data_IF_346419858426
#
_entry.id   IF_346419858426
#
_cell.length_a   1.000
_cell.length_b   1.000
_cell.length_c   1.000
_cell.angle_alpha   90.00
_cell.angle_beta   90.00
_cell.angle_gamma   90.00
#
_symmetry.space_group_name_H-M   'P 1'
#
loop_
_entity.id
_entity.type
_entity.pdbx_description
1 polymer ?
#
# COMPACT_ATOMS: atom_id res chain seq x y z
N UNK A 1 -10.07 18.41 7.77
CA UNK A 1 -9.62 18.13 5.86
C UNK A 1 -8.05 18.03 6.54
N UNK A 2 -7.62 16.63 4.91
CA UNK A 2 -7.41 16.35 5.21
C UNK A 2 -5.94 16.87 3.96
N UNK A 3 -5.75 18.30 3.33
CA UNK A 3 -5.10 19.03 3.09
C UNK A 3 -4.86 19.00 1.53
N UNK A 4 -5.00 18.34 1.01
CA UNK A 4 -5.03 18.15 -0.49
C UNK A 4 -5.45 19.24 -1.48
N UNK A 5 -6.09 20.71 -1.23
CA UNK A 5 -6.40 21.63 -1.73
C UNK A 5 -5.18 22.60 -1.78
N UNK A 6 -3.73 22.48 -1.81
CA UNK A 6 -2.39 23.25 -1.58
C UNK A 6 -2.39 25.01 -2.44
N UNK A 7 -2.24 25.71 -1.31
CA UNK A 7 -2.27 26.59 -1.77
C UNK A 7 -0.88 27.37 -1.92
N UNK A 8 -0.03 27.00 -1.13
CA UNK A 8 1.63 26.78 -1.02
C UNK A 8 2.24 25.27 -0.06
N UNK A 9 2.95 25.23 -1.57
CA UNK A 9 4.17 23.99 -1.54
C UNK A 9 5.17 23.59 -0.41
N UNK A 10 5.67 24.64 -0.05
CA UNK A 10 7.19 24.84 0.38
C UNK A 10 6.85 25.44 2.29
N UNK A 11 5.52 25.24 3.09
CA UNK A 11 5.63 25.60 4.85
C UNK A 11 4.81 24.78 4.96
N UNK A 12 4.92 24.36 6.27
CA UNK A 12 3.79 23.18 7.13
C UNK A 12 3.20 24.10 7.26
N UNK A 13 1.36 23.65 7.58
CA UNK A 13 0.47 24.01 7.67
C UNK A 13 -0.15 24.72 9.16
N UNK A 14 -0.31 25.94 9.15
CA UNK A 14 -0.13 26.57 10.80
C UNK A 14 -1.27 26.26 11.72
N UNK A 15 -2.55 25.50 10.71
CA UNK A 15 -3.66 25.49 11.93
C UNK A 15 -3.33 23.94 13.01
N UNK A 16 -1.87 23.38 12.64
CA UNK A 16 -1.37 22.07 13.21
C UNK A 16 -0.44 22.96 14.66
N UNK A 17 -0.39 24.11 14.22
CA UNK A 17 0.92 24.74 15.23
C UNK A 17 0.37 24.95 16.47
N UNK A 18 1.20 24.85 17.51
CA UNK A 18 0.65 25.71 18.52
C UNK A 18 0.33 26.87 18.47
N UNK A 19 1.11 28.48 18.13
CA UNK A 19 1.27 29.48 17.83
C UNK A 19 0.89 29.59 16.17
N UNK A 20 -0.32 29.56 15.47
CA UNK A 20 -0.53 29.63 14.20
C UNK A 20 -0.10 31.52 13.70
N UNK A 21 -0.13 32.01 14.51
CA UNK A 21 0.40 33.63 14.00
C UNK A 21 2.02 33.76 14.02
N UNK A 22 2.92 33.41 14.84
CA UNK A 22 4.32 33.05 14.59
C UNK A 22 4.80 31.74 13.37
N UNK A 23 4.86 32.03 12.51
CA UNK A 23 5.42 31.48 11.20
C UNK A 23 6.52 30.26 11.55
N UNK A 24 7.45 30.64 12.56
CA UNK A 24 8.96 30.03 13.06
C UNK A 24 8.25 28.96 13.87
N UNK A 25 7.28 28.68 14.42
CA UNK A 25 6.62 27.68 15.12
C UNK A 25 6.48 26.24 14.57
N UNK A 26 5.54 26.85 13.86
CA UNK A 26 5.15 25.87 13.06
C UNK A 26 6.15 24.68 12.29
N UNK A 27 7.47 25.44 12.13
CA UNK A 27 8.69 25.39 11.54
C UNK A 27 9.37 24.58 12.14
N UNK A 28 9.64 25.06 13.41
CA UNK A 28 10.09 24.01 14.48
C UNK A 28 9.70 22.77 14.90
N UNK A 29 8.06 23.07 15.28
CA UNK A 29 7.24 21.96 15.66
C UNK A 29 7.31 20.73 14.74
N UNK A 30 7.58 20.68 13.44
CA UNK A 30 7.43 19.95 12.53
C UNK A 30 9.00 19.14 12.32
N UNK A 31 9.69 20.27 12.79
CA UNK A 31 11.84 19.81 12.57
C UNK A 31 11.36 18.76 13.74
N UNK A 32 10.90 19.17 15.09
CA UNK A 32 10.91 18.59 16.29
C UNK A 32 9.95 16.81 16.11
N UNK A 33 8.92 17.20 15.66
CA UNK A 33 8.12 15.70 14.96
C UNK A 33 9.25 14.74 14.95
N UNK A 34 9.76 15.34 13.67
CA UNK A 34 10.43 14.23 12.39
C UNK A 34 12.01 13.81 13.09
N UNK A 35 12.61 15.28 14.28
CA UNK A 35 13.13 14.22 14.41
C UNK A 35 13.22 13.30 16.15
N UNK A 36 12.37 13.49 16.87
CA UNK A 36 11.71 12.71 17.58
C UNK A 36 11.15 11.26 17.15
N UNK A 37 10.81 11.33 15.57
CA UNK A 37 10.35 9.85 14.90
C UNK A 37 11.78 9.53 15.13
N UNK A 38 12.96 10.11 14.41
CA UNK A 38 13.72 9.42 13.91
C UNK A 38 15.04 8.71 14.76
N UNK A 39 14.59 9.80 16.03
CA UNK A 39 15.23 9.41 17.37
C UNK A 39 15.15 7.67 17.66
N UNK A 40 13.20 7.62 17.56
CA UNK A 40 12.95 6.13 17.79
C UNK A 40 13.19 4.96 16.43
N UNK A 41 13.67 5.68 15.51
CA UNK A 41 14.19 4.24 14.37
C UNK A 41 12.99 4.41 13.35
N UNK A 42 11.87 5.08 13.15
CA UNK A 42 10.99 6.02 12.42
C UNK A 42 11.23 6.58 11.30
N UNK A 43 11.23 6.37 9.93
CA UNK A 43 11.42 7.28 9.12
C UNK A 43 10.14 8.12 8.22
N UNK A 44 10.03 9.09 8.15
CA UNK A 44 8.68 9.99 8.02
C UNK A 44 9.24 10.39 6.37
N UNK A 45 7.61 10.26 5.65
CA UNK A 45 7.24 10.04 4.45
C UNK A 45 6.16 10.97 4.39
N UNK A 46 6.46 12.12 3.15
CA UNK A 46 5.42 13.45 3.30
C UNK A 46 4.65 13.02 1.85
N UNK A 47 3.56 13.29 2.17
CA UNK A 47 2.95 13.14 1.12
C UNK A 47 2.78 15.12 0.15
N UNK A 48 2.78 14.74 -1.04
CA UNK A 48 3.15 16.26 -2.00
C UNK A 48 1.74 16.17 -2.81
N UNK A 49 1.47 17.06 -3.20
CA UNK A 49 0.39 17.31 -3.66
C UNK A 49 0.99 18.70 -4.90
N UNK A 50 1.92 18.58 -5.70
CA UNK A 50 2.23 18.84 -6.41
C UNK A 50 1.18 18.98 -8.34
N UNK A 51 0.65 18.13 -8.08
CA UNK A 51 -0.48 18.27 -8.99
C UNK A 51 -1.58 19.32 -9.32
N UNK A 52 -2.23 19.32 -8.81
CA UNK A 52 -3.09 21.03 -8.93
C UNK A 52 -2.92 22.10 -7.73
N UNK A 53 -3.42 23.39 -7.52
CA UNK A 53 -3.59 24.33 -6.99
C UNK A 53 -4.98 24.46 -6.20
N UNK A 54 -5.26 24.81 -5.29
CA UNK A 54 -6.60 25.22 -4.92
C UNK A 54 -7.49 25.97 -5.51
N UNK A 55 -7.15 26.94 -6.63
CA UNK A 55 -7.83 27.44 -7.29
C UNK A 55 -6.84 28.20 -8.02
N UNK A 56 -6.88 27.89 -9.70
CA UNK A 56 -6.08 27.68 -10.61
C UNK A 56 -5.83 30.10 -10.79
N UNK A 57 -7.28 30.69 -10.80
CA UNK A 57 -7.19 32.40 -11.18
C UNK A 57 -6.36 32.64 -9.98
N UNK A 58 -6.40 32.23 -8.87
CA UNK A 58 -5.96 33.25 -7.46
C UNK A 58 -4.63 32.08 -7.31
N UNK A 59 -4.11 31.77 -7.63
CA UNK A 59 -2.62 30.97 -7.66
C UNK A 59 -1.63 31.51 -7.68
N UNK A 60 -0.58 31.65 -6.84
CA UNK A 60 0.71 32.71 -7.23
C UNK A 60 1.27 31.97 -8.60
N UNK A 61 1.00 30.79 -8.95
CA UNK A 61 2.01 30.74 -10.22
C UNK A 61 1.00 31.31 -11.48
N UNK A 62 -0.04 31.35 -11.31
CA UNK A 62 -0.81 32.02 -12.46
C UNK A 62 -0.82 33.51 -12.31
N UNK A 63 -0.95 34.27 -11.23
CA UNK A 63 0.04 35.64 -11.20
C UNK A 63 0.63 36.43 -11.33
N UNK A 64 2.16 35.41 -11.16
CA UNK A 64 3.46 35.47 -11.17
C UNK A 64 3.98 34.91 -12.98
N UNK A 65 3.14 33.96 -13.82
CA UNK A 65 3.35 34.41 -15.24
C UNK A 65 2.21 33.51 -15.85
N UNK A 66 1.43 34.27 -16.22
CA UNK A 66 -0.08 33.59 -17.14
C UNK A 66 0.29 32.48 -17.93
N UNK A 67 -0.62 31.36 -17.62
CA UNK A 67 -0.82 30.39 -18.64
C UNK A 67 0.29 29.26 -18.55
N UNK A 68 1.71 29.87 -17.80
CA UNK A 68 2.55 29.14 -17.81
C UNK A 68 2.53 27.42 -17.59
N UNK A 69 2.17 27.75 -15.74
CA UNK A 69 2.59 26.97 -15.21
C UNK A 69 1.26 25.61 -15.27
N UNK A 70 0.53 25.94 -15.74
CA UNK A 70 -0.80 24.84 -16.03
C UNK A 70 -1.18 24.15 -17.30
N UNK A 71 -1.38 23.20 -17.35
CA UNK A 71 -1.80 22.30 -18.90
C UNK A 71 -3.00 23.22 -19.22
N UNK A 72 -2.62 23.05 -20.35
CA UNK A 72 -3.71 23.66 -21.15
C UNK A 72 -4.69 22.26 -22.20
N UNK A 73 -5.33 22.51 -22.97
CA UNK A 73 -6.08 21.75 -24.08
C UNK A 73 -6.63 22.25 -25.11
N UNK A 74 -6.01 22.59 -26.16
CA UNK A 74 -6.28 23.74 -26.25
C UNK A 74 -6.40 25.29 -26.06
N UNK A 75 -7.55 25.82 -25.61
CA UNK A 75 -7.75 27.06 -25.16
C UNK A 75 -8.26 26.70 -23.82
N UNK A 76 -8.53 25.61 -23.17
CA UNK A 76 -9.31 25.32 -22.15
C UNK A 76 -8.18 24.98 -21.06
N UNK A 77 -8.17 25.04 -19.78
CA UNK A 77 -7.70 24.34 -18.95
C UNK A 77 -7.84 22.99 -18.83
N UNK A 78 -6.50 22.22 -19.07
CA UNK A 78 -6.96 21.10 -18.29
C UNK A 78 -7.10 20.45 -16.98
N UNK A 79 -7.54 19.40 -16.63
CA UNK A 79 -8.23 19.22 -15.33
C UNK A 79 -7.81 17.38 -14.88
N UNK A 80 -6.60 17.11 -15.25
CA UNK A 80 -5.72 15.73 -14.71
C UNK A 80 -6.23 15.33 -13.58
N UNK A 81 -6.59 16.24 -12.45
CA UNK A 81 -6.37 16.01 -11.36
C UNK A 81 -7.99 16.05 -10.95
N UNK A 82 -8.81 16.41 -11.73
CA UNK A 82 -10.69 16.22 -11.48
C UNK A 82 -10.80 17.19 -10.05
N UNK A 83 -9.68 18.57 -10.12
CA UNK A 83 -9.46 19.51 -8.84
C UNK A 83 -10.12 20.73 -9.58
N UNK A 84 -10.08 20.92 -11.11
CA UNK A 84 -10.46 22.01 -11.51
C UNK A 84 -9.64 22.38 -12.08
N UNK A 85 -8.05 22.26 -11.98
CA UNK A 85 -7.28 22.30 -12.77
C UNK A 85 -6.11 21.34 -12.89
N UNK A 86 -4.89 21.48 -13.85
CA UNK A 86 -3.78 20.56 -13.39
C UNK A 86 -2.94 21.17 -13.60
N UNK A 87 -1.25 21.37 -13.06
CA UNK A 87 -0.20 21.55 -13.16
C UNK A 87 0.78 20.95 -14.37
N UNK A 88 1.15 22.12 -15.26
CA UNK A 88 2.59 21.57 -16.38
C UNK A 88 3.63 20.97 -15.69
N UNK A 89 4.01 19.39 -15.21
CA UNK A 89 4.98 19.24 -14.94
C UNK A 89 6.22 19.30 -15.58
N UNK A 90 5.76 18.80 -17.14
CA UNK A 90 6.82 18.74 -18.71
C UNK A 90 7.65 20.21 -18.72
N UNK A 91 6.95 21.50 -18.08
CA UNK A 91 7.62 22.57 -18.16
C UNK A 91 8.42 23.29 -17.74
N UNK A 92 9.18 23.57 -18.20
CA UNK A 92 11.05 23.62 -17.17
C UNK A 92 10.57 24.28 -15.83
N UNK A 93 10.08 25.44 -15.85
CA UNK A 93 10.45 26.00 -14.67
C UNK A 93 9.29 25.13 -13.28
N UNK A 94 7.97 24.20 -13.53
CA UNK A 94 7.47 23.93 -13.23
C UNK A 94 8.15 22.70 -12.73
N UNK A 95 8.61 21.84 -13.57
CA UNK A 95 9.89 20.49 -13.09
C UNK A 95 10.81 21.22 -12.20
N UNK A 96 11.14 22.41 -12.84
CA UNK A 96 12.49 22.91 -11.53
C UNK A 96 11.78 23.35 -10.23
N UNK A 97 10.91 23.72 -9.88
CA UNK A 97 9.58 23.76 -8.68
C UNK A 97 9.36 22.79 -7.96
N UNK A 98 8.89 21.43 -8.97
CA UNK A 98 9.24 20.43 -8.10
C UNK A 98 10.19 19.97 -7.70
N UNK A 99 11.44 19.79 -8.08
CA UNK A 99 12.61 18.86 -7.57
C UNK A 99 13.17 19.99 -6.85
N UNK A 100 13.28 21.27 -6.82
CA UNK A 100 13.57 21.97 -5.78
C UNK A 100 13.14 22.35 -4.70
N UNK A 101 11.74 21.77 -4.38
CA UNK A 101 10.43 21.75 -3.32
C UNK A 101 10.72 20.35 -2.71
N UNK A 102 11.10 19.07 -3.28
CA UNK A 102 11.43 18.09 -2.62
C UNK A 102 12.94 17.83 -2.18
N UNK A 103 13.82 18.48 -2.73
CA UNK A 103 14.99 18.85 -2.05
C UNK A 103 15.40 19.73 -0.66
N UNK A 104 14.18 20.71 -0.86
CA UNK A 104 14.74 21.27 0.22
C UNK A 104 13.60 20.32 1.16
N UNK A 105 12.68 19.97 1.15
CA UNK A 105 11.89 19.05 2.54
C UNK A 105 12.75 18.08 3.17
N UNK A 106 13.76 17.05 1.94
CA UNK A 106 14.84 16.56 2.10
C UNK A 106 15.83 16.90 2.94
N UNK A 107 16.16 18.12 2.07
CA UNK A 107 17.80 18.61 2.86
C UNK A 107 17.59 19.34 4.23
N UNK A 108 16.53 20.68 4.84
CA UNK A 108 15.77 21.32 5.75
C UNK A 108 14.95 20.19 6.88
N UNK A 109 14.19 19.29 6.40
CA UNK A 109 13.22 18.60 7.29
C UNK A 109 13.80 17.58 7.40
N UNK A 110 14.86 16.76 6.61
CA UNK A 110 15.13 15.56 6.61
C UNK A 110 14.03 14.35 6.67
N UNK A 111 12.92 14.85 5.14
CA UNK A 111 12.22 14.11 5.06
C UNK A 111 12.42 12.67 4.15
N UNK A 112 12.49 11.67 4.66
CA UNK A 112 12.68 10.15 4.02
C UNK A 112 12.45 9.76 2.76
N UNK A 113 11.14 9.92 2.56
CA UNK A 113 10.57 9.77 1.31
C UNK A 113 9.53 10.84 0.88
N UNK A 114 8.85 10.42 -0.43
CA UNK A 114 7.75 11.26 -1.03
C UNK A 114 6.64 10.73 -1.63
N UNK A 115 5.77 10.30 -0.88
CA UNK A 115 4.47 10.32 -1.83
C UNK A 115 3.65 11.47 -2.35
N UNK A 116 3.92 10.89 -3.99
CA UNK A 116 3.21 11.52 -4.64
C UNK A 116 1.13 11.50 -4.94
N UNK A 117 0.63 12.78 -4.67
CA UNK A 117 -0.39 12.61 -5.10
C UNK A 117 -0.94 12.65 -6.42
N UNK A 118 -1.72 11.70 -6.96
CA UNK A 118 -1.76 11.92 -8.50
C UNK A 118 -0.96 11.89 -9.01
N UNK A 119 0.27 10.99 -8.72
CA UNK A 119 1.26 10.94 -9.51
C UNK A 119 1.18 10.86 -11.42
N UNK A 120 0.13 10.02 -11.51
CA UNK A 120 -0.27 9.89 -12.71
C UNK A 120 -0.26 11.30 -13.75
N UNK A 121 -0.52 12.17 -12.97
CA UNK A 121 -0.94 13.79 -13.67
C UNK A 121 0.67 14.10 -13.68
N UNK A 122 1.84 13.49 -13.57
CA UNK A 122 2.96 14.35 -14.11
C UNK A 122 3.76 13.41 -14.61
N UNK A 123 4.68 14.01 -15.90
CA UNK A 123 5.07 13.40 -16.82
C UNK A 123 6.23 12.62 -16.00
N UNK A 124 6.75 11.53 -17.08
CA UNK A 124 8.07 10.72 -16.73
C UNK A 124 9.17 11.45 -16.26
N UNK A 125 9.42 12.51 -17.07
CA UNK A 125 10.78 12.85 -17.16
C UNK A 125 10.95 14.14 -15.79
N UNK A 126 9.61 14.16 -15.33
CA UNK A 126 9.89 15.42 -14.08
C UNK A 126 10.03 14.11 -13.06
N UNK A 127 9.44 12.88 -13.00
CA UNK A 127 9.71 12.18 -11.78
C UNK A 127 10.97 11.50 -11.99
N UNK A 128 12.10 11.33 -13.00
CA UNK A 128 13.64 10.74 -13.32
C UNK A 128 13.79 12.24 -12.62
N UNK A 129 13.51 13.46 -12.88
CA UNK A 129 14.25 14.37 -12.69
C UNK A 129 14.46 14.62 -11.20
N UNK A 130 12.99 14.22 -10.06
CA UNK A 130 12.61 14.37 -8.53
C UNK A 130 13.96 12.89 -8.29
N UNK A 131 13.82 11.74 -9.19
CA UNK A 131 14.60 11.04 -8.43
C UNK A 131 16.08 11.05 -8.12
N UNK A 132 16.62 11.48 -9.56
CA UNK A 132 17.88 12.48 -10.02
C UNK A 132 18.41 12.92 -8.72
N UNK A 133 17.85 13.82 -8.62
CA UNK A 133 18.23 15.18 -7.67
C UNK A 133 17.83 14.76 -5.89
N UNK A 134 16.99 13.46 -5.66
CA UNK A 134 16.75 12.94 -4.22
C UNK A 134 18.46 12.08 -4.27
N UNK A 135 18.35 11.57 -5.13
CA UNK A 135 19.49 10.24 -5.13
C UNK A 135 21.16 11.60 -4.52
N UNK A 136 21.25 12.45 -5.48
CA UNK A 136 22.09 13.71 -4.78
C UNK A 136 22.24 14.41 -3.15
N UNK A 137 21.02 13.80 -2.59
CA UNK A 137 20.78 14.29 -1.30
C UNK A 137 20.94 12.53 -0.36
N UNK A 138 20.08 11.87 -0.66
CA UNK A 138 20.51 10.35 -0.01
C UNK A 138 20.17 9.09 -0.88
N UNK A 139 20.38 8.57 -1.55
CA UNK A 139 19.99 7.50 -2.65
C UNK A 139 18.40 6.80 -1.66
N UNK A 140 18.47 6.55 -0.04
CA UNK A 140 17.70 5.86 0.46
C UNK A 140 16.40 6.91 0.66
N UNK A 141 16.33 7.40 0.03
CA UNK A 141 14.55 8.48 0.27
C UNK A 141 14.21 7.41 -0.78
N UNK A 142 12.51 7.29 -0.44
CA UNK A 142 11.55 6.53 -1.20
C UNK A 142 10.48 7.76 -2.24
N UNK A 143 10.77 7.41 -3.15
CA UNK A 143 9.79 8.42 -4.31
C UNK A 143 8.60 6.91 -4.83
N UNK A 144 7.21 7.47 -4.54
CA UNK A 144 6.25 6.58 -4.74
C UNK A 144 5.06 7.65 -4.57
N UNK A 145 3.77 7.02 -5.45
CA UNK A 145 2.54 7.56 -5.90
C UNK A 145 1.30 6.89 -5.82
N UNK A 146 0.73 7.63 -6.58
CA UNK A 146 -1.03 7.01 -7.05
C UNK A 146 -0.50 7.09 -8.43
N UNK A 147 -0.50 6.18 -9.62
CA UNK A 147 -0.15 5.82 -10.74
C UNK A 147 -1.54 6.02 -11.37
N UNK A 148 -2.32 7.39 -10.98
CA UNK A 148 -2.94 7.44 -11.62
C UNK A 148 -3.57 9.03 -11.87
N UNK A 149 -4.30 9.44 -12.78
CA UNK A 149 -5.04 10.23 -12.96
C UNK A 149 -6.52 10.78 -12.08
N UNK A 150 -6.48 11.85 -11.73
CA UNK A 150 -8.03 11.78 -11.06
C UNK A 150 -9.24 12.37 -11.81
N UNK A 151 -8.57 13.01 -13.32
CA UNK A 151 -9.46 13.53 -14.58
C UNK A 151 -9.05 12.86 -15.86
N UNK A 152 -9.43 13.71 -17.08
CA UNK A 152 -9.05 13.38 -18.35
C UNK A 152 -7.63 14.52 -18.64
N UNK A 153 -6.35 14.22 -18.23
CA UNK A 153 -5.46 15.45 -18.78
C UNK A 153 -5.14 15.11 -19.93
N UNK A 154 -4.89 16.12 -20.52
CA UNK A 154 -4.10 16.86 -21.39
C UNK A 154 -2.44 16.10 -21.71
N UNK A 155 -1.85 15.91 -21.51
CA UNK A 155 -0.85 15.25 -20.83
C UNK A 155 -0.43 13.82 -21.89
N UNK A 156 -0.22 13.55 -22.66
CA UNK A 156 -0.10 12.16 -23.62
C UNK A 156 0.33 11.05 -22.45
N UNK A 157 -0.75 10.00 -22.69
CA UNK A 157 -0.79 8.63 -22.09
C UNK A 157 0.89 7.78 -21.36
N UNK A 158 1.18 8.24 -22.82
CA UNK A 158 2.97 7.24 -23.24
C UNK A 158 3.60 8.09 -22.48
N UNK A 159 3.35 9.59 -21.79
CA UNK A 159 4.60 10.35 -21.57
C UNK A 159 3.90 10.55 -19.41
N UNK A 160 2.71 10.39 -18.88
CA UNK A 160 2.21 10.20 -17.73
C UNK A 160 2.72 9.42 -16.83
N UNK A 161 2.95 9.54 -15.53
CA UNK A 161 4.18 8.59 -14.75
C UNK A 161 2.50 7.72 -13.95
N UNK A 162 2.01 7.19 -14.83
CA UNK A 162 0.64 6.32 -14.50
C UNK A 162 1.56 4.70 -14.32
N UNK A 163 0.64 3.57 -13.70
CA UNK A 163 1.10 2.60 -12.84
C UNK A 163 1.72 1.91 -14.61
N UNK A 164 1.09 1.99 -15.30
CA UNK A 164 1.43 1.51 -16.69
C UNK A 164 2.72 1.57 -17.34
N UNK A 165 3.36 3.05 -17.04
CA UNK A 165 4.82 3.41 -17.15
C UNK A 165 5.83 3.46 -15.97
N UNK A 166 5.36 2.88 -14.68
CA UNK A 166 6.30 2.55 -13.41
C UNK A 166 7.57 1.98 -13.93
N UNK A 167 7.68 1.01 -14.86
CA UNK A 167 8.53 0.24 -15.42
C UNK A 167 9.87 0.30 -15.99
N UNK A 168 9.72 2.18 -16.66
CA UNK A 168 10.43 2.82 -16.87
C UNK A 168 10.99 4.11 -16.38
N UNK A 169 10.44 3.67 -14.53
CA UNK A 169 11.17 4.64 -13.90
C UNK A 169 12.20 3.36 -13.01
N UNK A 170 13.44 4.27 -12.16
CA UNK A 170 14.50 3.49 -11.58
C UNK A 170 13.78 3.87 -10.48
N UNK A 171 13.61 2.97 -9.46
CA UNK A 171 13.29 3.32 -7.95
C UNK A 171 12.05 4.37 -7.52
N UNK A 172 11.02 3.79 -8.42
CA UNK A 172 9.97 4.86 -8.26
C UNK A 172 8.51 4.02 -7.93
N UNK A 173 7.74 4.26 -6.99
CA UNK A 173 6.93 3.06 -6.72
C UNK A 173 5.67 3.66 -7.45
N UNK A 174 4.43 2.82 -7.35
CA UNK A 174 2.97 2.85 -7.41
C UNK A 174 2.51 2.51 -6.28
N UNK A 175 1.37 2.78 -5.76
CA UNK A 175 0.26 2.30 -5.46
C UNK A 175 -0.36 0.85 -5.86
N UNK A 176 -0.59 -0.30 -5.52
CA UNK A 176 -1.43 -1.37 -6.49
C UNK A 176 -2.75 -1.56 -6.41
N UNK A 177 -3.32 -1.06 -6.95
CA UNK A 177 -5.12 -1.01 -7.08
C UNK A 177 -5.25 -2.62 -7.11
N UNK A 178 -4.88 -3.51 -8.07
CA UNK A 178 -4.29 -4.96 -8.12
C UNK A 178 -4.78 -5.80 -7.02
N UNK A 179 -3.68 -5.72 -6.36
CA UNK A 179 -4.05 -6.61 -4.78
C UNK A 179 -4.51 -5.94 -3.85
N UNK A 180 -5.61 -4.63 -4.16
CA UNK A 180 -6.26 -3.60 -2.71
C UNK A 180 -7.55 -3.97 -3.16
N UNK A 181 -8.05 -4.23 -4.95
CA UNK A 181 -9.36 -4.56 -5.16
C UNK A 181 -9.36 -6.27 -5.53
N UNK A 182 -8.08 -6.67 -5.22
CA UNK A 182 -7.86 -8.19 -5.42
C UNK A 182 -8.36 -9.24 -3.64
N UNK A 183 -8.02 -8.33 -2.81
CA UNK A 183 -8.66 -8.60 -1.19
C UNK A 183 -10.01 -8.22 -1.28
N UNK A 184 -10.27 -6.75 -1.42
CA UNK A 184 -11.67 -6.34 -0.82
C UNK A 184 -12.63 -6.33 -2.24
N UNK A 185 -12.40 -6.73 -3.08
CA UNK A 185 -13.51 -5.76 -3.65
C UNK A 185 -13.36 -4.60 -4.55
N UNK A 186 -13.89 -3.83 -5.10
CA UNK A 186 -13.65 -2.74 -6.24
C UNK A 186 -14.11 -1.83 -5.16
N UNK A 187 -13.11 -0.80 -4.77
CA UNK A 187 -13.67 0.80 -4.43
C UNK A 187 -14.60 1.38 -5.07
N UNK A 188 -15.05 1.17 -6.10
CA UNK A 188 -16.41 2.14 -6.80
C UNK A 188 -17.63 1.01 -6.76
N UNK A 189 -17.41 -0.05 -5.84
CA UNK A 189 -18.61 -1.07 -5.96
C UNK A 189 -18.50 -1.22 -4.81
N UNK A 190 -19.34 -0.74 -4.01
CA UNK A 190 -19.53 -1.22 -2.36
C UNK A 190 -20.25 -2.69 -1.94
N UNK A 191 -20.37 -2.99 -2.95
CA UNK A 191 -21.17 -4.53 -2.70
C UNK A 191 -20.06 -5.33 -3.70
N UNK A 192 -19.10 -5.14 -4.62
CA UNK A 192 -18.44 -6.04 -4.83
C UNK A 192 -17.34 -6.52 -3.83
N UNK A 193 -16.92 -8.59 -4.03
CA UNK A 193 -17.04 -8.83 -3.10
C UNK A 193 -14.94 -8.91 -3.42
N UNK A 194 -14.43 -9.15 -2.82
CA UNK A 194 -12.90 -9.80 -3.51
C UNK A 194 -12.23 -11.21 -2.80
N UNK A 195 -11.71 -11.57 -2.88
CA UNK A 195 -11.11 -13.42 -2.45
C UNK A 195 -11.19 -13.14 -1.34
N UNK A 196 -10.72 -12.72 -0.13
CA UNK A 196 -11.30 -12.80 1.06
C UNK A 196 -12.41 -13.12 1.67
N UNK A 197 -13.60 -12.32 0.49
CA UNK A 197 -15.16 -12.00 1.25
C UNK A 197 -15.91 -12.59 0.54
N UNK A 198 -15.36 -14.28 -0.50
CA UNK A 198 -15.93 -14.78 -1.04
C UNK A 198 -16.32 -14.99 -2.54
N UNK A 199 -15.65 -14.33 -3.09
CA UNK A 199 -15.72 -13.75 -4.52
C UNK A 199 -14.89 -14.82 -5.20
N UNK A 200 -15.88 -15.25 -6.14
CA UNK A 200 -15.08 -16.32 -7.12
C UNK A 200 -13.90 -16.20 -8.33
N UNK A 201 -13.08 -16.96 -8.80
CA UNK A 201 -12.16 -16.27 -9.29
C UNK A 201 -11.16 -15.69 -9.16
N UNK A 202 -10.36 -15.95 -8.54
CA UNK A 202 -9.55 -14.31 -7.96
C UNK A 202 -8.24 -14.92 -7.51
N UNK A 203 -7.95 -16.39 -7.74
CA UNK A 203 -6.98 -17.03 -7.51
C UNK A 203 -5.61 -16.25 -8.55
N UNK A 204 -5.77 -16.38 -9.63
CA UNK A 204 -4.70 -15.15 -10.36
C UNK A 204 -4.47 -14.22 -10.30
N UNK A 205 -5.27 -13.10 -10.03
CA UNK A 205 -5.33 -12.17 -9.08
C UNK A 205 -4.64 -12.25 -8.13
N UNK A 206 -4.59 -12.75 -6.84
CA UNK A 206 -3.98 -12.74 -5.72
C UNK A 206 -2.52 -13.37 -6.38
N UNK A 207 -2.32 -14.49 -7.08
CA UNK A 207 -1.04 -14.50 -7.59
C UNK A 207 -0.23 -13.47 -8.57
N UNK A 208 -0.84 -12.98 -8.67
CA UNK A 208 -0.15 -11.87 -9.23
C UNK A 208 0.17 -10.36 -8.82
N UNK A 209 -0.58 -10.73 -7.77
CA UNK A 209 -0.21 -9.70 -6.20
C UNK A 209 0.82 -10.28 -5.43
N UNK A 210 1.02 -11.40 -5.08
CA UNK A 210 1.85 -12.09 -4.62
C UNK A 210 3.59 -11.70 -4.95
N UNK A 211 3.23 -12.00 -6.42
CA UNK A 211 4.20 -11.57 -6.84
C UNK A 211 4.52 -9.57 -7.19
N UNK A 212 4.17 -9.43 -6.54
CA UNK A 212 4.20 -7.50 -6.93
C UNK A 212 4.16 -6.91 -7.89
N UNK A 213 3.24 -7.34 -9.33
CA UNK A 213 2.78 -7.66 -10.33
C UNK A 213 3.69 -7.56 -11.32
N UNK A 214 5.06 -7.79 -10.95
CA UNK A 214 5.92 -8.43 -12.15
C UNK A 214 6.13 -9.57 -12.48
N UNK A 215 6.71 -10.00 -13.98
CA UNK A 215 6.37 -10.85 -14.43
C UNK A 215 6.65 -12.78 -14.33
N UNK A 216 6.14 -13.09 -13.93
CA UNK A 216 6.27 -14.93 -13.57
C UNK A 216 5.42 -15.98 -14.39
N UNK A 217 6.07 -17.31 -14.97
CA UNK A 217 5.88 -17.68 -15.74
C UNK A 217 4.48 -18.86 -14.80
N UNK A 218 4.20 -18.35 -13.59
CA UNK A 218 2.93 -19.33 -13.70
C UNK A 218 1.72 -18.57 -13.43
N UNK A 219 1.73 -17.32 -13.48
CA UNK A 219 0.28 -16.51 -13.60
C UNK A 219 0.21 -16.17 -14.96
N UNK A 220 -1.19 -16.12 -14.75
CA UNK A 220 -2.01 -16.33 -16.62
C UNK A 220 -2.65 -14.78 -16.11
N UNK A 221 -2.12 -13.60 -16.92
CA UNK A 221 -2.22 -12.23 -17.05
C UNK A 221 -4.21 -12.44 -17.31
N UNK A 222 -4.66 -12.90 -18.47
CA UNK A 222 -6.15 -12.62 -18.45
C UNK A 222 -6.88 -13.09 -17.41
N UNK A 223 -6.32 -14.01 -17.24
CA UNK A 223 -7.35 -14.56 -15.23
C UNK A 223 -7.08 -13.39 -14.24
N UNK A 224 -6.04 -12.85 -14.35
CA UNK A 224 -6.01 -11.64 -12.99
C UNK A 224 -6.77 -10.75 -13.00
N UNK A 225 -7.30 -10.55 -13.83
CA UNK A 225 -7.99 -9.04 -14.59
C UNK A 225 -7.87 -8.59 -15.80
N UNK A 226 -9.05 -7.58 -15.93
CA UNK A 226 -9.11 -6.89 -17.47
C UNK A 226 -7.89 -5.98 -17.64
N UNK A 227 -7.53 -5.69 -16.87
CA UNK A 227 -6.26 -4.13 -16.35
C UNK A 227 -5.12 -4.76 -16.01
N UNK A 228 -5.04 -5.96 -15.56
CA UNK A 228 -3.72 -6.46 -15.30
C UNK A 228 -2.46 -6.72 -16.12
N UNK A 229 -1.74 -5.61 -15.96
CA UNK A 229 -0.36 -6.30 -17.02
C UNK A 229 0.93 -6.18 -15.92
N UNK A 230 2.00 -6.65 -16.70
CA UNK A 230 3.10 -6.39 -15.81
C UNK A 230 4.11 -5.00 -15.61
N UNK A 231 3.00 -4.19 -14.84
CA UNK A 231 3.78 -2.91 -15.13
C UNK A 231 4.86 -3.02 -13.99
N UNK A 232 4.98 -3.67 -12.98
CA UNK A 232 5.92 -3.07 -12.18
C UNK A 232 7.32 -4.16 -12.93
N UNK A 233 8.50 -3.43 -13.01
CA UNK A 233 9.95 -4.04 -13.48
C UNK A 233 10.58 -4.92 -11.98
N UNK A 234 10.47 -3.96 -10.90
CA UNK A 234 11.15 -4.88 -9.97
C UNK A 234 9.82 -4.64 -8.38
N UNK A 235 9.84 -5.60 -7.57
CA UNK A 235 9.04 -5.93 -6.74
C UNK A 235 9.06 -3.98 -5.79
N UNK A 236 10.13 -3.62 -5.43
CA UNK A 236 10.38 -2.71 -4.84
C UNK A 236 8.78 -1.29 -5.48
N UNK A 237 8.63 -1.64 -7.24
CA UNK A 237 8.22 -0.98 -7.32
C UNK A 237 6.70 -0.66 -6.94
N UNK A 238 5.84 -1.76 -6.43
CA UNK A 238 4.85 -1.94 -6.24
C UNK A 238 4.62 -1.75 -4.56
N UNK A 239 3.66 -0.59 -4.39
CA UNK A 239 3.12 -0.24 -3.00
C UNK A 239 1.55 -0.94 -2.95
N UNK A 240 2.04 -2.20 -1.87
CA UNK A 240 0.78 -3.14 -1.60
C UNK A 240 -0.22 -2.46 -0.65
N UNK A 241 -1.38 -2.24 -0.80
CA UNK A 241 -2.36 -2.27 0.57
C UNK A 241 -3.51 -2.46 0.42
N UNK A 242 -4.29 -2.60 1.04
CA UNK A 242 -5.65 -2.66 1.39
C UNK A 242 -6.64 -1.66 0.97
N UNK A 243 -5.99 -0.55 2.29
CA UNK A 243 -6.82 0.73 2.64
C UNK A 243 -5.71 1.52 2.74
N UNK A 244 -6.64 3.24 2.79
CA UNK A 244 -5.54 4.60 3.00
C UNK A 244 -6.74 5.00 3.21
N UNK A 245 -6.58 6.40 3.40
CA UNK A 245 -7.49 7.45 3.63
C UNK A 245 -8.97 7.42 2.83
N UNK A 246 -8.15 7.25 1.36
CA UNK A 246 -9.57 7.38 0.42
C UNK A 246 -10.18 6.27 0.37
N UNK A 247 -11.55 5.84 0.16
CA UNK A 247 -12.64 5.14 0.46
C UNK A 247 -12.82 4.38 1.42
N UNK A 248 -13.87 3.51 1.39
CA UNK A 248 -14.21 2.84 2.74
C UNK A 248 -12.57 2.58 3.17
N UNK A 249 -12.75 2.44 4.32
CA UNK A 249 -11.63 1.28 5.17
C UNK A 249 -11.52 0.16 4.85
N UNK A 250 -11.03 -0.87 5.35
CA UNK A 250 -11.24 -2.39 4.92
C UNK A 250 -12.42 -3.10 5.72
N UNK A 251 -12.47 -2.55 7.12
CA UNK A 251 -14.01 -3.25 8.29
C UNK A 251 -14.80 -2.59 7.39
N UNK A 252 -15.27 -1.54 7.45
CA UNK A 252 -16.07 -0.58 6.38
C UNK A 252 -16.59 -1.31 5.38
N UNK A 253 -16.00 -1.36 4.46
CA UNK A 253 -16.47 -2.53 2.87
C UNK A 253 -16.40 -3.72 3.35
N UNK A 254 -15.98 -4.45 4.41
CA UNK A 254 -16.34 -5.75 4.62
C UNK A 254 -17.95 -5.59 5.27
N UNK A 255 -17.66 -4.80 6.05
CA UNK A 255 -19.31 -4.48 6.56
C UNK A 255 -20.78 -4.75 5.93
N UNK A 256 -20.58 -3.53 4.74
CA UNK A 256 -21.10 -3.34 3.29
C UNK A 256 -21.31 -4.83 2.49
N UNK A 257 -20.15 -5.05 2.07
CA UNK A 257 -20.48 -6.15 1.07
C UNK A 257 -20.50 -7.64 2.14
N UNK A 258 -20.56 -7.75 2.86
CA UNK A 258 -20.69 -8.99 4.08
C UNK A 258 -21.76 -9.04 4.55
N UNK A 259 -22.85 -7.78 4.64
CA UNK A 259 -23.76 -7.77 5.53
C UNK A 259 -24.16 -8.65 6.46
N UNK A 260 -24.51 -9.86 5.25
CA UNK A 260 -25.11 -11.16 5.92
C UNK A 260 -24.09 -12.25 6.90
N UNK A 261 -22.90 -11.82 6.84
CA UNK A 261 -22.28 -13.00 7.07
C UNK A 261 -22.12 -12.21 8.80
N UNK A 262 -21.71 -13.30 9.76
CA UNK A 262 -20.98 -12.83 10.82
C UNK A 262 -20.03 -12.00 11.12
N UNK A 263 -19.83 -10.70 12.37
CA UNK A 263 -18.94 -9.81 12.89
C UNK A 263 -17.20 -10.75 13.25
N UNK A 264 -17.55 -12.09 13.07
CA UNK A 264 -16.46 -12.93 13.17
C UNK A 264 -15.79 -13.31 12.18
N UNK A 265 -16.89 -13.44 11.11
CA UNK A 265 -16.05 -14.50 9.58
C UNK A 265 -15.76 -13.43 8.91
N UNK A 266 -16.51 -12.01 9.05
CA UNK A 266 -15.56 -10.61 8.75
C UNK A 266 -14.00 -10.13 9.56
N UNK A 267 -13.80 -10.43 11.07
CA UNK A 267 -12.92 -10.42 11.56
C UNK A 267 -11.62 -11.60 10.59
N UNK A 268 -11.92 -12.76 10.51
CA UNK A 268 -11.00 -13.30 9.91
C UNK A 268 -10.86 -13.28 8.36
N UNK A 269 -12.13 -12.44 7.58
CA UNK A 269 -11.83 -12.16 6.29
C UNK A 269 -10.30 -10.90 6.71
N UNK A 270 -10.80 -9.73 7.92
CA UNK A 270 -9.51 -8.77 7.75
C UNK A 270 -8.22 -9.54 8.03
N UNK A 271 -8.69 -10.58 9.26
CA UNK A 271 -6.95 -11.45 9.38
C UNK A 271 -6.13 -11.79 7.97
N UNK A 272 -7.31 -12.59 6.79
CA UNK A 272 -6.85 -13.48 5.88
C UNK A 272 -6.15 -12.21 5.15
N UNK A 273 -7.14 -10.91 4.76
CA UNK A 273 -6.03 -9.96 3.83
C UNK A 273 -4.92 -9.23 4.71
N UNK A 274 -4.68 -9.49 5.79
CA UNK A 274 -3.60 -8.77 6.32
C UNK A 274 -2.84 -9.76 6.00
N UNK A 275 -2.76 -11.00 5.82
CA UNK A 275 -1.90 -11.86 5.74
C UNK A 275 -1.41 -11.90 4.26
N UNK A 276 -2.13 -12.38 3.68
CA UNK A 276 -2.02 -11.89 2.38
C UNK A 276 -0.83 -10.58 2.06
N UNK A 277 -1.15 -9.39 2.46
CA UNK A 277 -0.79 -8.30 2.28
C UNK A 277 0.80 -8.38 2.52
N UNK A 278 0.87 -9.28 3.52
CA UNK A 278 2.66 -8.98 4.37
C UNK A 278 3.19 -10.45 4.09
N UNK A 279 2.62 -11.38 3.27
CA UNK A 279 3.15 -12.40 2.98
C UNK A 279 3.51 -12.36 1.31
N UNK A 280 3.33 -11.47 0.61
CA UNK A 280 3.36 -10.84 -1.06
C UNK A 280 4.77 -10.28 -0.72
N UNK A 281 5.38 -10.44 -2.04
CA UNK A 281 6.33 -9.63 -2.31
C UNK A 281 5.85 -7.80 -2.59
N UNK A 282 7.28 -7.17 -2.66
CA UNK A 282 6.48 -5.76 -2.96
C UNK A 282 6.85 -5.09 -1.37
N UNK A 283 6.15 -3.34 -1.55
CA UNK A 283 6.45 -2.78 -0.29
C UNK A 283 5.16 -2.92 0.03
N UNK A 284 4.46 -3.28 1.51
CA UNK A 284 3.21 -3.22 1.92
C UNK A 284 3.33 -1.75 2.77
N UNK A 285 2.17 -1.52 2.64
CA UNK A 285 1.40 -0.32 2.81
C UNK A 285 0.06 -0.67 3.53
N UNK A 286 0.21 0.21 5.24
CA UNK A 286 -1.07 0.12 5.83
C UNK A 286 -1.53 1.15 6.52
N UNK A 287 -2.97 1.78 6.14
CA UNK A 287 -3.71 2.51 6.78
C UNK A 287 -3.41 2.54 8.78
N UNK A 288 -3.50 3.28 9.16
CA UNK A 288 -3.19 3.33 10.83
C UNK A 288 -4.65 3.60 11.21
N UNK A 289 -4.75 2.10 11.71
CA UNK A 289 -5.80 1.88 12.67
C UNK A 289 -6.28 0.37 12.13
N UNK A 290 -6.02 0.33 11.06
CA UNK A 290 -6.10 -0.86 9.92
C UNK A 290 -6.50 -2.47 10.96
N UNK A 291 -5.57 -2.57 11.90
CA UNK A 291 -4.68 -3.18 12.73
C UNK A 291 -5.96 -3.48 14.07
N UNK A 292 -6.90 -2.13 13.93
CA UNK A 292 -8.01 -1.78 15.43
C UNK A 292 -9.39 -2.24 14.71
N UNK A 293 -9.47 -2.64 13.25
CA UNK A 293 -10.67 -2.43 12.55
C UNK A 293 -11.44 -0.98 12.24
N UNK A 294 -10.30 -0.44 12.26
CA UNK A 294 -10.74 0.90 11.69
C UNK A 294 -11.96 1.10 10.80
N UNK A 295 -13.13 2.36 11.50
CA UNK A 295 -14.00 2.54 10.34
C UNK A 295 -14.16 4.20 10.58
N UNK A 296 -14.75 4.56 9.51
CA UNK A 296 -15.67 6.03 9.38
C UNK A 296 -16.96 5.92 9.58
N UNK A 297 -17.69 6.04 10.75
CA UNK A 297 -18.78 5.81 10.77
C UNK A 297 -19.48 7.24 10.09
N UNK A 298 -20.80 7.44 9.36
CA UNK A 298 -20.82 8.31 8.64
C UNK A 298 -22.72 8.53 8.66
N UNK A 299 -23.62 8.55 9.89
CA UNK A 299 -25.09 8.65 10.14
C UNK A 299 -25.74 8.73 8.74
N UNK A 300 -25.41 10.03 8.23
CA UNK A 300 -25.83 10.48 7.03
C UNK A 300 -25.79 9.97 5.61
N UNK A 301 -25.05 8.69 5.44
CA UNK A 301 -24.58 8.08 4.32
C UNK A 301 -25.52 6.98 4.30
N UNK A 302 -26.14 6.52 3.14
CA UNK A 302 -26.81 5.74 2.96
C UNK A 302 -26.09 4.03 3.50
N UNK A 303 -24.60 4.31 3.49
CA UNK A 303 -23.90 2.91 4.16
C UNK A 303 -23.90 3.13 5.56
N UNK A 304 -24.09 4.25 6.19
CA UNK A 304 -24.12 4.34 7.74
C UNK A 304 -22.28 4.43 7.35
N UNK A 305 -21.35 4.63 6.50
CA UNK A 305 -19.93 4.81 6.41
C UNK A 305 -19.49 6.22 5.78
N UNK A 306 -18.17 6.49 5.34
CA UNK A 306 -18.01 7.66 5.03
C UNK A 306 -16.55 7.34 3.90
N UNK A 307 -16.63 6.99 2.55
CA UNK A 307 -15.66 6.44 1.59
C UNK A 307 -15.28 8.39 1.81
N UNK A 308 -15.44 9.01 1.43
CA UNK A 308 -15.11 10.46 1.55
C UNK A 308 -14.78 11.58 1.99
N UNK A 309 -13.95 11.26 3.21
CA UNK A 309 -13.67 11.66 4.44
C UNK A 309 -12.93 12.72 4.68
N UNK A 310 -12.71 13.29 3.63
CA UNK A 310 -11.70 14.96 3.71
C UNK A 310 -11.94 15.73 4.31
N UNK A 311 -13.28 16.04 4.79
CA UNK A 311 -13.55 17.41 4.87
C UNK A 311 -14.33 16.98 6.26
N UNK A 312 -14.51 15.65 6.60
CA UNK A 312 -15.54 15.19 7.88
C UNK A 312 -14.67 15.34 8.77
N UNK A 313 -15.70 15.38 9.89
CA UNK A 313 -15.39 15.64 11.46
C UNK A 313 -14.46 14.19 11.76
N UNK A 314 -13.75 15.01 13.24
CA UNK A 314 -13.20 14.30 13.65
C UNK A 314 -13.95 12.95 14.69
N UNK A 315 -15.16 13.23 14.21
CA UNK A 315 -16.34 11.80 14.97
C UNK A 315 -15.88 10.51 13.57
N UNK A 316 -15.59 10.77 12.45
CA UNK A 316 -15.56 10.20 11.28
C UNK A 316 -14.28 9.75 11.47
N UNK A 317 -13.30 10.57 11.32
CA UNK A 317 -11.92 10.24 10.54
C UNK A 317 -10.76 10.36 12.30
N UNK A 318 -10.97 10.75 13.44
CA UNK A 318 -10.58 9.73 14.23
C UNK A 318 -9.94 8.46 14.48
N UNK A 319 -8.24 7.97 14.81
CA UNK A 319 -8.42 6.84 15.18
C UNK A 319 -8.96 6.72 16.27
N UNK A 320 -9.70 5.68 16.77
CA UNK A 320 -10.32 5.21 17.82
C UNK A 320 -9.24 4.14 18.65
N UNK A 321 -8.47 4.73 19.33
CA UNK A 321 -7.36 4.09 20.20
C UNK A 321 -8.15 2.92 20.98
N UNK A 322 -9.09 3.32 21.80
CA UNK A 322 -9.75 2.88 22.66
C UNK A 322 -10.45 0.81 21.95
N UNK A 323 -10.48 0.83 20.69
CA UNK A 323 -10.97 -0.20 20.09
C UNK A 323 -9.65 -1.35 20.40
N UNK A 324 -8.29 -0.66 20.02
CA UNK A 324 -7.26 -2.03 20.54
C UNK A 324 -7.41 -3.02 21.80
N UNK A 325 -8.16 -2.21 22.73
CA UNK A 325 -8.92 -3.48 23.72
C UNK A 325 -10.03 -4.33 23.12
N UNK A 326 -10.45 -4.03 22.55
CA UNK A 326 -11.82 -4.77 21.93
C UNK A 326 -11.59 -5.73 20.93
N UNK A 327 -10.24 -5.22 20.77
CA UNK A 327 -9.86 -6.64 19.19
C UNK A 327 -8.69 -6.85 19.50
N UNK A 328 -8.22 -7.13 20.97
CA UNK A 328 -6.51 -6.64 20.67
C UNK A 328 -6.03 -8.23 19.92
N UNK A 329 -6.75 -9.47 19.76
CA UNK A 329 -6.81 -10.76 18.82
C UNK A 329 -5.81 -10.08 17.43
N UNK A 330 -6.66 -9.14 16.84
CA UNK A 330 -6.33 -8.70 15.61
C UNK A 330 -5.46 -7.47 15.58
N UNK A 331 -4.92 -6.99 16.44
CA UNK A 331 -3.91 -5.99 16.88
C UNK A 331 -2.55 -7.05 16.42
N UNK A 332 -2.33 -8.26 17.69
CA UNK A 332 -1.63 -9.03 17.98
C UNK A 332 -1.46 -10.09 17.01
N UNK A 333 -2.51 -10.01 15.98
CA UNK A 333 -2.35 -10.88 14.79
C UNK A 333 -1.22 -9.56 13.57
N UNK A 334 -1.73 -8.59 13.30
CA UNK A 334 -1.09 -7.69 12.49
C UNK A 334 0.29 -7.73 12.84
N UNK A 335 0.59 -7.55 13.98
CA UNK A 335 1.88 -7.62 14.83
C UNK A 335 2.54 -8.73 14.67
N UNK A 336 2.16 -10.08 14.77
CA UNK A 336 3.06 -11.28 14.37
C UNK A 336 3.66 -11.22 13.15
N UNK A 337 2.45 -10.91 11.82
CA UNK A 337 2.67 -11.08 10.69
C UNK A 337 3.73 -10.23 9.85
N UNK A 338 4.08 -8.82 10.83
CA UNK A 338 5.18 -8.18 10.57
C UNK A 338 6.39 -8.33 10.98
N UNK A 339 6.46 -8.99 12.15
CA UNK A 339 7.56 -9.38 12.93
C UNK A 339 8.09 -10.51 12.10
N UNK A 340 6.50 -11.31 11.50
CA UNK A 340 7.72 -12.68 10.53
C UNK A 340 7.67 -11.94 9.40
N UNK A 341 7.40 -11.19 8.75
CA UNK A 341 7.61 -10.31 7.50
C UNK A 341 9.18 -9.64 7.52
N UNK A 342 9.65 -9.32 8.63
CA UNK A 342 11.07 -8.88 9.74
C UNK A 342 11.85 -9.75 9.45
N UNK A 343 11.61 -10.81 9.56
CA UNK A 343 12.50 -11.81 10.03
C UNK A 343 12.52 -12.46 8.58
N UNK A 344 12.00 -13.02 7.99
CA UNK A 344 11.94 -13.60 6.61
C UNK A 344 12.41 -12.67 5.47
N UNK A 345 13.56 -12.84 5.49
CA UNK A 345 14.10 -12.05 3.70
C UNK A 345 13.45 -12.26 2.60
N UNK A 346 13.43 -13.51 2.43
CA UNK A 346 12.69 -14.12 1.58
C UNK A 346 10.71 -13.80 0.95
N UNK A 347 10.11 -12.83 1.58
CA UNK A 347 9.37 -12.13 1.61
C UNK A 347 9.34 -10.43 0.92
N UNK A 348 10.95 -10.48 0.87
CA UNK A 348 11.06 -9.14 0.66
C UNK A 348 12.48 -9.03 -0.35
N UNK A 349 11.68 -10.23 -1.77
CA UNK A 349 13.02 -10.05 -2.35
C UNK A 349 13.32 -8.74 -3.32
N UNK A 350 13.97 -8.46 -3.39
CA UNK A 350 14.70 -7.01 -4.35
C UNK A 350 14.65 -7.22 -5.91
N UNK A 351 14.24 -7.99 -6.52
CA UNK A 351 14.31 -8.44 -7.62
C UNK A 351 13.59 -9.75 -8.51
N UNK A 352 12.83 -8.85 -9.37
CA UNK A 352 12.24 -10.02 -10.30
C UNK A 352 12.07 -11.21 -10.48
N UNK A 353 13.68 -11.33 -10.73
CA UNK A 353 14.47 -12.80 -11.15
C UNK A 353 14.26 -13.27 -9.74
N UNK A 354 14.51 -12.82 -8.68
CA UNK A 354 14.72 -13.65 -7.63
C UNK A 354 13.11 -14.23 -7.32
N UNK A 355 12.39 -13.64 -7.57
CA UNK A 355 10.95 -14.00 -7.62
C UNK A 355 11.21 -15.11 -8.60
N UNK A 356 11.14 -14.80 -9.48
CA UNK A 356 11.20 -15.65 -10.64
C UNK A 356 11.32 -17.16 -10.20
N UNK A 357 12.39 -17.41 -9.73
CA UNK A 357 13.63 -18.58 -9.60
C UNK A 357 13.25 -18.98 -8.23
N UNK A 358 12.70 -18.23 -7.57
CA UNK A 358 12.77 -18.80 -5.83
C UNK A 358 11.17 -19.31 -5.26
N UNK A 359 10.19 -18.18 -6.04
CA UNK A 359 8.75 -18.46 -5.48
C UNK A 359 7.98 -19.10 -6.69
N UNK A 360 7.67 -20.92 -6.02
CA UNK A 360 6.69 -21.48 -7.05
C UNK A 360 5.41 -21.36 -6.08
N UNK A 361 4.04 -21.12 -7.52
CA UNK A 361 3.16 -21.79 -6.88
C UNK A 361 2.46 -23.31 -6.80
N UNK A 362 1.84 -23.55 -6.06
CA UNK A 362 1.05 -25.13 -5.98
C UNK A 362 -0.01 -25.62 -6.78
N UNK A 363 -0.12 -26.62 -6.89
CA UNK A 363 -1.07 -26.51 -8.53
C UNK A 363 -1.80 -27.72 -7.68
N UNK A 364 -3.18 -27.81 -8.08
CA UNK A 364 -3.97 -29.26 -7.60
C UNK A 364 -4.82 -28.90 -6.26
N UNK A 365 -4.78 -27.43 -6.59
CA UNK A 365 -5.52 -26.74 -5.51
C UNK A 365 -7.23 -26.80 -5.53
N UNK A 366 -8.13 -26.58 -4.78
CA UNK A 366 -9.12 -26.28 -4.63
C UNK A 366 -9.63 -25.06 -4.95
N UNK A 367 -10.59 -24.66 -5.50
CA UNK A 367 -11.10 -23.29 -6.00
C UNK A 367 -10.88 -22.21 -4.93
N UNK A 368 -10.79 -20.53 -4.70
CA UNK A 368 -10.65 -20.03 -4.16
C UNK A 368 -9.71 -20.06 -2.67
N UNK A 369 -8.43 -21.42 -3.26
CA UNK A 369 -7.47 -21.29 -2.32
C UNK A 369 -6.16 -21.28 -3.32
N UNK A 370 -5.23 -20.41 -2.66
CA UNK A 370 -3.92 -20.41 -3.23
C UNK A 370 -2.60 -20.62 -2.70
N UNK A 371 -1.73 -20.91 -2.95
CA UNK A 371 -0.91 -21.69 -2.42
C UNK A 371 0.56 -21.65 -2.68
N UNK A 372 1.83 -20.99 -2.34
CA UNK A 372 3.07 -21.35 -2.69
C UNK A 372 4.02 -21.32 -1.41
N UNK A 373 5.46 -22.03 -2.50
CA UNK A 373 6.67 -21.81 -1.48
C UNK A 373 7.51 -20.84 -2.33
N UNK A 374 8.66 -20.81 -1.33
CA UNK A 374 9.89 -19.58 -1.62
C UNK A 374 11.01 -21.16 -1.43
N UNK A 375 11.43 -20.95 -1.86
CA UNK A 375 12.75 -22.51 -1.74
C UNK A 375 13.94 -21.45 -2.69
N UNK A 376 15.47 -21.98 -1.93
CA UNK A 376 16.69 -21.69 -2.46
C UNK A 376 17.20 -20.64 -1.57
N UNK A 377 18.06 -20.43 -2.49
CA UNK A 377 19.18 -19.34 -1.35
C UNK A 377 18.60 -17.88 -1.82
N UNK A 378 18.06 -17.29 -0.80
CA UNK A 378 17.45 -16.14 -0.59
C UNK A 378 18.57 -15.22 0.45
N UNK A 379 19.27 -14.27 -0.09
CA UNK A 379 20.21 -13.11 0.50
C UNK A 379 19.54 -12.96 1.99
N UNK A 380 20.26 -13.25 3.34
CA UNK A 380 19.77 -13.31 4.83
C UNK A 380 18.43 -13.60 5.12
N UNK A 381 17.96 -15.13 4.51
CA UNK A 381 17.18 -15.56 4.98
C UNK A 381 17.45 -17.17 5.65
N UNK A 382 17.30 -17.55 6.73
CA UNK A 382 17.46 -19.13 7.57
C UNK A 382 16.50 -19.60 7.26
N UNK A 383 15.64 -19.95 7.04
CA UNK A 383 14.69 -20.93 6.73
C UNK A 383 15.00 -21.23 5.12
N UNK A 384 14.81 -22.47 4.92
CA UNK A 384 15.20 -23.09 3.99
C UNK A 384 14.34 -23.12 2.88
N UNK A 385 13.06 -23.36 3.12
CA UNK A 385 11.97 -23.35 2.86
C UNK A 385 10.79 -22.73 3.28
N UNK A 386 9.93 -21.62 2.97
CA UNK A 386 9.29 -21.40 3.15
C UNK A 386 7.71 -21.68 2.44
N UNK A 387 6.31 -22.00 2.84
CA UNK A 387 5.14 -22.51 2.35
C UNK A 387 3.55 -21.27 3.21
N UNK A 388 3.18 -20.66 1.87
CA UNK A 388 2.00 -19.81 2.30
C UNK A 388 0.52 -20.42 1.62
N UNK A 389 -0.23 -20.52 2.10
CA UNK A 389 -1.50 -20.61 2.15
C UNK A 389 -2.76 -19.52 2.54
N UNK A 390 -3.67 -19.20 1.35
CA UNK A 390 -4.34 -19.11 1.40
C UNK A 390 -5.99 -19.53 1.23
N UNK A 391 -6.83 -19.67 1.74
CA UNK A 391 -7.86 -20.56 2.01
C UNK A 391 -9.51 -19.23 2.41
N UNK A 392 -10.03 -18.52 0.57
CA UNK A 392 -11.11 -18.23 0.82
C UNK A 392 -12.40 -18.52 1.02
N UNK A 393 -12.19 -19.98 1.37
CA UNK A 393 -13.45 -20.38 1.42
C UNK A 393 -13.89 -20.39 2.61
N UNK A 394 -15.36 -20.51 3.14
CA UNK A 394 -15.87 -20.46 4.36
C UNK A 394 -15.53 -22.45 5.19
N UNK A 395 -15.06 -23.15 4.37
CA UNK A 395 -14.88 -24.62 5.02
C UNK A 395 -13.42 -24.63 4.92
N UNK A 396 -12.94 -25.34 5.67
CA UNK A 396 -11.43 -25.65 5.91
C UNK A 396 -11.44 -26.31 4.69
N UNK A 397 -9.44 -26.57 3.82
CA UNK A 397 -9.19 -27.16 3.33
C UNK A 397 -7.56 -28.07 3.47
N UNK A 398 -7.60 -29.34 2.54
CA UNK A 398 -6.83 -29.83 2.99
C UNK A 398 -5.55 -29.33 1.62
N UNK A 399 -4.56 -29.86 2.07
CA UNK A 399 -3.12 -28.93 1.31
C UNK A 399 -1.89 -30.05 1.65
N UNK A 400 -1.67 -31.08 -0.07
CA UNK A 400 -0.46 -31.46 0.73
C UNK A 400 0.82 -30.50 0.48
N UNK A 401 1.69 -30.87 1.19
CA UNK A 401 2.63 -30.28 1.84
C UNK A 401 4.25 -30.58 0.60
N UNK A 402 5.03 -29.63 0.50
CA UNK A 402 6.41 -30.52 0.13
C UNK A 402 6.80 -31.54 1.40
N UNK A 403 7.89 -32.56 1.22
CA UNK A 403 8.38 -33.52 1.80
C UNK A 403 8.99 -32.58 3.07
N UNK A 404 8.63 -33.37 4.09
CA UNK A 404 9.89 -33.05 5.27
C UNK A 404 8.35 -32.73 6.53
N UNK A 405 8.85 -32.02 7.62
CA UNK A 405 8.39 -31.58 8.75
C UNK A 405 8.22 -29.78 8.38
N UNK A 406 6.73 -29.70 8.99
CA UNK A 406 7.08 -27.83 8.62
C UNK A 406 6.39 -27.21 9.97
N UNK A 407 7.09 -25.94 10.39
CA UNK A 407 6.88 -25.67 11.41
C UNK A 407 5.59 -24.61 11.03
N UNK A 408 4.40 -24.72 12.12
CA UNK A 408 3.21 -23.71 11.88
C UNK A 408 3.49 -22.46 12.71
N UNK A 409 3.93 -21.00 11.92
CA UNK A 409 4.23 -19.77 12.53
C UNK A 409 2.92 -19.12 12.16
N UNK A 410 2.30 -19.13 11.29
CA UNK A 410 0.78 -18.52 11.37
C UNK A 410 -0.21 -19.29 10.92
N UNK A 411 -1.61 -19.15 11.66
CA UNK A 411 -2.79 -19.90 11.35
C UNK A 411 -3.86 -18.79 11.41
N UNK A 412 -5.31 -19.25 11.55
CA UNK A 412 -6.24 -18.62 11.13
C UNK A 412 -7.08 -17.40 12.57
N UNK A 413 -6.13 -18.01 13.67
CA UNK A 413 -6.00 -16.99 15.00
C UNK A 413 -4.43 -16.51 15.43
N UNK A 414 -3.70 -16.76 15.02
CA UNK A 414 -1.63 -16.27 15.34
C UNK A 414 -1.42 -16.33 14.15
N UNK A 415 -0.20 -15.14 14.86
CA UNK A 415 0.62 -15.04 14.01
C UNK A 415 2.09 -14.63 14.53
N UNK A 416 3.36 -15.22 13.79
CA UNK A 416 4.70 -14.73 14.75
C UNK A 416 5.39 -15.69 14.18
N UNK A 417 6.41 -15.76 14.72
CA UNK A 417 7.80 -16.19 14.41
C UNK A 417 8.42 -17.79 15.51
N UNK A 418 7.17 -18.20 16.34
CA UNK A 418 7.17 -18.91 17.10
C UNK A 418 6.30 -20.66 16.34
N UNK A 419 6.63 -21.50 16.30
CA UNK A 419 6.43 -22.93 16.19
C UNK A 419 4.90 -22.66 17.19
N UNK A 420 3.46 -22.75 16.34
CA UNK A 420 2.20 -23.19 17.06
C UNK A 420 1.96 -24.75 16.78
N UNK A 421 2.56 -25.50 16.37
CA UNK A 421 2.64 -27.09 15.92
C UNK A 421 3.53 -27.02 14.76
N UNK A 422 3.61 -28.32 14.18
CA UNK A 422 4.10 -29.28 12.93
C UNK A 422 3.27 -29.53 12.27
N UNK A 423 3.52 -29.30 11.01
CA UNK A 423 2.55 -30.78 9.88
C UNK A 423 3.94 -31.20 8.94
N UNK A 424 3.38 -32.66 8.40
CA UNK A 424 4.33 -33.49 7.17
C UNK A 424 3.44 -33.81 6.29
N UNK A 425 4.11 -33.73 5.32
CA UNK A 425 2.61 -34.79 3.79
C UNK A 425 1.08 -33.75 4.01
N UNK A 426 0.31 -33.61 4.37
CA UNK A 426 -0.77 -32.62 4.09
C UNK A 426 -0.67 -31.69 5.47
N UNK A 427 -1.71 -30.86 5.17
CA UNK A 427 -2.26 -29.52 6.35
C UNK A 427 -3.57 -29.83 6.31
N UNK A 428 -4.58 -28.91 7.23
CA UNK A 428 -5.72 -28.60 7.33
C UNK A 428 -5.52 -27.18 7.14
N UNK A 429 -6.48 -26.37 6.46
CA UNK A 429 -6.12 -24.92 6.49
C UNK A 429 -7.97 -24.56 6.58
N UNK A 430 -7.81 -23.88 7.94
CA UNK A 430 -9.22 -23.31 8.22
C UNK A 430 -10.03 -22.83 7.42
N UNK A 431 -11.23 -21.94 7.35
CA UNK A 431 -11.99 -21.71 6.86
C UNK A 431 -11.79 -20.25 6.72
N UNK A 432 -11.67 -19.30 5.68
CA UNK A 432 -11.28 -18.18 5.65
C UNK A 432 -10.27 -17.62 6.42
N UNK A 433 -8.81 -18.44 6.22
CA UNK A 433 -8.06 -18.24 7.05
C UNK A 433 -6.36 -18.25 6.07
N UNK A 434 -5.33 -17.71 6.47
CA UNK A 434 -4.12 -17.89 6.11
C UNK A 434 -3.30 -18.66 7.13
N UNK A 435 -2.56 -20.13 6.30
CA UNK A 435 -1.33 -20.83 6.96
C UNK A 435 0.07 -20.38 6.64
N UNK A 436 1.27 -20.19 7.28
CA UNK A 436 2.52 -19.76 7.00
C UNK A 436 3.25 -20.99 7.85
N UNK A 437 3.98 -21.51 7.03
CA UNK A 437 4.59 -22.77 7.42
C UNK A 437 6.27 -22.46 6.69
N UNK A 438 7.37 -22.90 8.02
CA UNK A 438 8.95 -22.75 7.74
C UNK A 438 9.09 -23.93 7.43
N UNK A 439 10.26 -24.11 6.87
CA UNK A 439 11.40 -25.88 7.33
C UNK A 439 12.30 -25.33 7.43
N UNK A 440 13.35 -26.00 8.10
CA UNK A 440 15.30 -26.33 8.74
C UNK A 440 15.21 -24.52 8.88
N UNK A 441 14.42 -24.00 9.92
CA UNK A 441 14.63 -22.60 10.55
C UNK A 441 15.05 -22.58 11.78
N UNK A 442 16.56 -22.74 11.99
CA UNK A 442 17.18 -22.50 13.62
C UNK A 442 16.86 -21.51 14.09
N UNK A 443 16.18 -20.69 14.21
CA UNK A 443 15.78 -19.13 14.78
C UNK A 443 13.99 -19.32 15.03
N UNK A 444 13.45 -19.98 14.52
CA UNK A 444 12.06 -20.32 15.02
C UNK A 444 12.09 -20.70 16.50
N UNK A 445 11.19 -20.11 17.41
CA UNK A 445 11.48 -20.13 18.89
C UNK A 445 12.18 -19.60 19.94
N UNK A 446 13.54 -19.03 18.73
CA UNK A 446 14.67 -18.17 19.50
C UNK A 446 13.98 -16.54 19.52
N UNK A 447 13.59 -15.84 18.93
CA UNK A 447 12.65 -14.87 19.26
C UNK A 447 12.04 -14.51 20.17
N UNK A 448 12.55 -13.58 21.10
CA UNK A 448 11.53 -13.39 22.66
C UNK A 448 9.97 -13.00 22.20
N UNK A 449 9.38 -13.31 23.62
CA UNK A 449 8.46 -12.82 23.61
C UNK A 449 7.79 -11.62 23.37
N UNK A 450 8.71 -10.82 23.82
CA UNK A 450 8.60 -9.15 23.64
C UNK A 450 8.58 -8.44 22.36
N UNK A 451 9.34 -9.38 21.66
CA UNK A 451 9.28 -8.79 20.17
C UNK A 451 8.55 -9.64 19.57
N UNK A 452 7.98 -10.34 19.58
CA UNK A 452 6.89 -11.54 19.07
C UNK A 452 5.11 -10.64 18.70
#
# INVERSE_FOLDING_TARGET
NWGYDPKNYNVPEGSYSTDPYHGEVRVNEMKQMIKTLHENGIRVNMDVVYNHTYHLADSWFQKTVPDYYYRKNGDHYSDGSGCGNETASERAMMRKYIVDSVVYWATEYHIDGFRFDLMGVHDLDTMKAVRKALDQVNPDIMVYGEGWTGGESALPAAQQATKNNIYRLDRVGAFSDDIRDGIKGSVFDFLDKGFVSGKDNMEENIKFSVVAATPHSQVTLTKAGDKCTNWSGQPGQSINYISCHDNLTFWDKLAISNADDSEADRVKMNKLGSAVLFTSQGVPFMQAGEEMLRSKPNEKSETGFDENSYSSPDATNSIKWDNKGNVMDVYEYYKGLIAFRKAHSALRMTTAAAIQNNLTFMTGLDANVVAYTIQGEVQGETAQNIAVIYNGNPDAVTVNLPAGTWDICVNGKKAGCRSLGTAEGSVTVEGISALVLVQGDDTVNKVPAEDA
#
